data_IF_138529709060
#
_entry.id   IF_138529709060
#
_cell.length_a   1.000
_cell.length_b   1.000
_cell.length_c   1.000
_cell.angle_alpha   90.00
_cell.angle_beta   90.00
_cell.angle_gamma   90.00
#
_symmetry.space_group_name_H-M   'P 1'
#
loop_
_entity.id
_entity.type
_entity.pdbx_description
1 polymer ?
#
# COMPACT_ATOMS: atom_id res chain seq x y z
N UNK A 1 -14.43 -22.84 -24.06
CA UNK A 1 -13.95 -21.66 -23.60
C UNK A 1 -15.59 -20.80 -23.05
N UNK A 2 -16.60 -21.44 -23.50
CA UNK A 2 -17.71 -21.16 -23.14
C UNK A 2 -18.85 -21.52 -21.83
N UNK A 3 -17.91 -23.10 -21.85
CA UNK A 3 -18.94 -23.61 -20.35
C UNK A 3 -18.23 -22.71 -19.08
N UNK A 4 -17.05 -22.38 -19.14
CA UNK A 4 -16.81 -20.70 -17.88
C UNK A 4 -17.04 -19.49 -17.90
N UNK A 5 -17.49 -19.38 -19.06
CA UNK A 5 -18.02 -17.89 -19.33
C UNK A 5 -19.64 -18.51 -18.61
N UNK A 6 -20.37 -19.16 -19.12
CA UNK A 6 -21.84 -19.73 -18.40
C UNK A 6 -21.84 -20.22 -17.04
N UNK A 7 -20.79 -20.67 -16.55
CA UNK A 7 -20.65 -20.78 -14.75
C UNK A 7 -20.21 -19.56 -14.22
N UNK A 8 -19.47 -18.68 -15.04
CA UNK A 8 -19.35 -16.55 -14.40
C UNK A 8 -20.44 -16.62 -14.21
N UNK A 9 -21.35 -16.26 -15.39
CA UNK A 9 -22.88 -15.64 -15.69
C UNK A 9 -23.81 -16.16 -14.76
N UNK A 10 -23.62 -17.29 -14.66
CA UNK A 10 -24.80 -17.85 -13.46
C UNK A 10 -24.63 -17.41 -12.06
N UNK A 11 -22.96 -17.50 -11.64
CA UNK A 11 -22.52 -17.01 -10.36
C UNK A 11 -22.76 -15.92 -10.23
N UNK A 12 -22.09 -14.75 -11.13
CA UNK A 12 -22.42 -13.51 -11.31
C UNK A 12 -24.16 -13.30 -10.99
N UNK A 13 -24.79 -13.69 -10.83
CA UNK A 13 -26.48 -13.79 -11.71
C UNK A 13 -26.93 -14.30 -9.90
N UNK A 14 -26.24 -15.41 -9.27
CA UNK A 14 -26.79 -15.78 -7.86
C UNK A 14 -26.41 -14.59 -7.07
N UNK A 15 -25.09 -14.19 -7.02
CA UNK A 15 -24.35 -13.29 -6.28
C UNK A 15 -25.10 -12.10 -6.07
N UNK A 16 -25.49 -11.60 -7.23
CA UNK A 16 -26.68 -10.22 -7.58
C UNK A 16 -27.34 -10.44 -6.93
N UNK A 17 -28.41 -11.85 -7.04
CA UNK A 17 -29.27 -11.97 -6.27
C UNK A 17 -29.42 -12.05 -5.14
N UNK A 18 -28.48 -12.39 -4.52
CA UNK A 18 -28.15 -12.46 -2.82
C UNK A 18 -28.19 -10.83 -2.46
N UNK A 19 -26.93 -10.64 -2.86
CA UNK A 19 -26.95 -9.03 -2.80
C UNK A 19 -28.25 -8.49 -2.55
N UNK A 20 -29.39 -8.25 -4.00
CA UNK A 20 -30.36 -7.43 -4.09
C UNK A 20 -31.05 -8.01 -2.45
N UNK A 21 -31.23 -9.33 -2.13
CA UNK A 21 -32.32 -9.58 -1.11
C UNK A 21 -31.49 -9.03 0.05
N UNK A 22 -30.11 -9.49 0.41
CA UNK A 22 -29.86 -8.73 1.68
C UNK A 22 -29.53 -6.92 1.38
N UNK A 23 -29.51 -6.36 0.57
CA UNK A 23 -29.84 -4.53 0.06
C UNK A 23 -31.24 -4.44 0.72
N UNK A 24 -32.50 -5.04 0.28
CA UNK A 24 -33.74 -4.88 0.48
C UNK A 24 -34.08 -5.33 1.69
N UNK A 25 -33.67 -6.53 2.83
CA UNK A 25 -33.96 -6.05 4.22
C UNK A 25 -32.88 -5.58 5.23
N UNK A 26 -31.92 -4.84 4.48
CA UNK A 26 -31.38 -3.22 5.21
C UNK A 26 -32.02 -2.96 4.91
N UNK A 27 -32.49 -2.26 3.87
CA UNK A 27 -33.48 -0.59 3.77
C UNK A 27 -34.84 -1.09 4.18
N UNK A 28 -35.93 -2.18 4.30
CA UNK A 28 -36.64 -2.38 4.61
C UNK A 28 -36.53 -2.20 6.15
N UNK A 29 -35.13 -2.54 6.79
CA UNK A 29 -35.30 -2.21 8.52
C UNK A 29 -35.09 -0.88 8.78
N UNK A 30 -34.49 -0.11 7.92
CA UNK A 30 -33.77 1.25 8.03
C UNK A 30 -34.81 2.23 8.87
N UNK A 31 -36.11 2.05 8.07
CA UNK A 31 -37.64 3.10 8.39
C UNK A 31 -37.36 2.96 9.90
N UNK A 32 -37.50 1.69 10.33
CA UNK A 32 -38.08 1.46 12.02
C UNK A 32 -36.66 1.80 12.90
N UNK A 33 -35.41 1.37 12.55
CA UNK A 33 -34.08 1.83 13.12
C UNK A 33 -33.73 3.55 13.30
N UNK A 34 -34.25 4.14 12.46
CA UNK A 34 -34.48 5.86 12.02
C UNK A 34 -35.30 6.15 13.01
N UNK A 35 -36.70 5.86 13.09
CA UNK A 35 -37.68 6.20 14.53
C UNK A 35 -36.80 5.87 15.73
N UNK A 36 -36.76 4.51 16.25
CA UNK A 36 -36.11 4.08 17.26
C UNK A 36 -34.98 4.58 17.80
N UNK A 37 -33.80 4.99 16.84
CA UNK A 37 -32.84 5.52 17.37
C UNK A 37 -32.71 7.37 17.68
N UNK A 38 -33.83 7.87 17.10
CA UNK A 38 -34.85 9.19 17.14
C UNK A 38 -35.34 9.07 18.84
N UNK A 39 -36.43 7.76 19.01
CA UNK A 39 -36.73 7.66 20.59
C UNK A 39 -35.59 7.58 21.68
N UNK A 40 -34.30 6.85 21.27
CA UNK A 40 -33.57 6.58 22.27
C UNK A 40 -32.63 7.75 22.31
N UNK A 41 -32.97 8.90 21.62
CA UNK A 41 -31.56 9.89 21.96
C UNK A 41 -33.14 10.89 22.36
N UNK A 42 -33.83 10.62 22.41
CA UNK A 42 -34.68 12.07 22.94
C UNK A 42 -35.25 11.52 24.43
N UNK A 43 -35.12 10.23 25.03
CA UNK A 43 -34.82 9.31 26.16
C UNK A 43 -33.67 9.72 27.01
N UNK A 44 -32.44 9.54 26.14
CA UNK A 44 -30.83 10.04 26.38
C UNK A 44 -31.18 11.52 27.34
N UNK A 45 -31.98 12.24 26.30
CA UNK A 45 -31.75 13.79 26.64
C UNK A 45 -32.75 13.56 28.54
N UNK A 46 -34.03 13.51 27.84
CA UNK A 46 -34.75 12.88 29.18
C UNK A 46 -34.39 12.39 30.52
N UNK A 47 -33.57 11.58 30.73
CA UNK A 47 -32.70 10.81 31.52
C UNK A 47 -31.78 11.81 32.08
N UNK A 48 -31.45 12.62 31.30
CA UNK A 48 -30.27 13.42 31.63
C UNK A 48 -31.10 14.51 32.10
N UNK A 49 -31.61 15.47 31.77
CA UNK A 49 -32.71 16.43 32.75
C UNK A 49 -33.26 15.77 33.84
N UNK A 50 -33.93 14.39 34.25
CA UNK A 50 -34.35 13.85 35.36
C UNK A 50 -33.82 13.78 36.19
N UNK A 51 -32.48 13.28 35.91
CA UNK A 51 -31.21 13.00 36.53
C UNK A 51 -30.76 14.23 37.33
N UNK A 52 -30.66 15.09 36.34
CA UNK A 52 -30.21 16.59 37.04
C UNK A 52 -31.03 17.17 38.04
N UNK A 53 -32.69 17.56 37.27
CA UNK A 53 -33.54 18.20 38.25
C UNK A 53 -33.59 17.05 39.26
N UNK A 54 -33.43 15.49 39.67
CA UNK A 54 -33.37 14.79 40.69
C UNK A 54 -32.07 15.36 41.58
N UNK A 55 -30.65 15.43 41.09
CA UNK A 55 -30.03 15.84 42.23
C UNK A 55 -29.49 17.18 42.67
N UNK A 56 -30.65 18.11 42.03
CA UNK A 56 -30.35 19.46 42.69
C UNK A 56 -31.68 19.16 43.96
N UNK A 57 -32.30 18.71 44.17
CA UNK A 57 -33.01 18.23 45.40
C UNK A 57 -31.97 18.03 46.18
N UNK A 58 -31.00 17.07 45.89
CA UNK A 58 -29.85 16.52 46.97
C UNK A 58 -28.49 17.61 47.02
N UNK A 59 -28.04 18.28 45.90
CA UNK A 59 -27.08 19.39 46.07
C UNK A 59 -26.84 20.24 45.40
N UNK A 60 -26.21 21.39 45.26
CA UNK A 60 -26.53 22.56 44.71
C UNK A 60 -26.44 22.14 43.42
N UNK A 61 -27.16 23.27 42.00
CA UNK A 61 -27.53 22.96 40.99
C UNK A 61 -25.72 23.03 40.07
N UNK A 62 -24.70 24.05 40.42
CA UNK A 62 -23.54 23.37 39.99
C UNK A 62 -22.77 21.60 40.33
N UNK A 63 -23.01 21.59 41.23
CA UNK A 63 -22.92 20.31 42.00
C UNK A 63 -23.21 19.18 40.98
N UNK A 64 -24.86 19.31 40.71
CA UNK A 64 -25.69 18.61 39.95
C UNK A 64 -25.30 18.28 38.69
N UNK A 65 -25.09 19.29 37.93
CA UNK A 65 -24.11 19.53 36.34
C UNK A 65 -22.72 18.81 36.25
N UNK A 66 -21.97 19.13 37.33
CA UNK A 66 -20.67 18.25 37.36
C UNK A 66 -20.58 16.76 37.42
N UNK A 67 -21.56 16.11 38.25
CA UNK A 67 -21.73 14.87 38.77
C UNK A 67 -22.45 14.11 37.39
N UNK A 68 -23.83 15.09 36.70
CA UNK A 68 -24.31 14.50 35.69
C UNK A 68 -23.36 14.54 34.17
N UNK A 69 -22.58 15.38 33.99
CA UNK A 69 -21.49 15.07 33.07
C UNK A 69 -20.32 14.49 33.14
N UNK A 70 -19.77 14.15 34.62
CA UNK A 70 -18.94 13.03 34.84
C UNK A 70 -19.50 11.88 34.38
N UNK A 71 -20.58 11.37 34.73
CA UNK A 71 -21.29 10.36 34.13
C UNK A 71 -21.65 9.99 33.13
N UNK A 72 -21.43 11.28 31.85
CA UNK A 72 -21.80 11.00 30.50
C UNK A 72 -20.66 10.78 29.63
N UNK A 73 -19.55 11.49 30.79
CA UNK A 73 -18.03 11.73 30.71
C UNK A 73 -17.58 9.80 30.46
N UNK A 74 -17.75 9.35 31.25
CA UNK A 74 -17.79 8.30 31.87
C UNK A 74 -18.24 6.79 30.46
N UNK A 75 -19.65 7.75 30.78
CA UNK A 75 -20.20 6.37 29.59
C UNK A 75 -19.72 6.25 28.34
N UNK A 76 -19.24 7.56 27.81
CA UNK A 76 -18.77 7.87 26.28
C UNK A 76 -17.64 7.51 25.98
N UNK A 77 -16.38 7.29 27.32
CA UNK A 77 -15.23 6.68 27.14
C UNK A 77 -15.45 5.01 27.26
N UNK A 78 -16.67 4.76 27.97
CA UNK A 78 -16.84 3.01 27.96
C UNK A 78 -17.74 2.33 26.33
N UNK A 79 -18.41 3.76 25.71
CA UNK A 79 -18.85 3.16 24.13
C UNK A 79 -17.90 3.12 23.37
N UNK A 80 -16.76 4.29 23.51
CA UNK A 80 -15.86 4.79 22.64
C UNK A 80 -14.00 3.57 22.93
N UNK A 81 -14.60 2.62 24.26
CA UNK A 81 -13.27 1.27 24.44
C UNK A 81 -14.01 0.46 23.64
N UNK A 82 -15.62 0.62 23.72
CA UNK A 82 -16.15 -1.09 23.00
C UNK A 82 -16.20 -0.50 21.36
N UNK A 83 -16.33 0.40 20.90
CA UNK A 83 -16.42 0.71 20.03
C UNK A 83 -14.76 0.49 19.01
N UNK A 84 -13.74 0.98 19.73
CA UNK A 84 -12.42 0.34 19.02
C UNK A 84 -12.05 -0.98 19.09
N UNK A 85 -13.47 -1.76 19.56
CA UNK A 85 -13.26 -3.49 19.54
C UNK A 85 -13.94 -3.73 18.53
N UNK A 86 -14.76 -3.40 17.83
CA UNK A 86 -15.61 -3.61 16.64
C UNK A 86 -14.46 -3.40 15.20
N UNK A 87 -14.61 -5.28 14.99
CA UNK A 87 -13.50 -5.92 13.87
C UNK A 87 -13.64 -4.82 12.48
N UNK A 88 -12.36 -4.52 11.92
CA UNK A 88 -13.26 -4.49 10.00
C UNK A 88 -13.88 -5.55 9.64
N UNK A 89 -14.73 -4.72 9.15
CA UNK A 89 -15.95 -5.63 7.65
C UNK A 89 -15.07 -6.67 7.13
N UNK A 90 -16.23 -7.74 6.52
CA UNK A 90 -15.47 -8.48 5.37
C UNK A 90 -15.20 -7.86 4.14
N UNK A 91 -15.35 -6.56 3.44
CA UNK A 91 -15.19 -5.78 2.38
C UNK A 91 -13.80 -4.55 3.10
N UNK A 92 -13.36 -4.88 4.27
CA UNK A 92 -12.22 -4.02 4.82
C UNK A 92 -10.98 -4.73 4.98
N UNK A 93 -11.63 -6.58 5.47
CA UNK A 93 -10.47 -7.43 5.58
C UNK A 93 -10.19 -8.04 3.75
N UNK A 94 -10.99 -7.82 2.87
CA UNK A 94 -10.69 -8.00 1.65
C UNK A 94 -9.61 -6.85 1.03
N UNK A 95 -10.20 -5.43 1.15
CA UNK A 95 -9.26 -4.51 0.85
C UNK A 95 -7.78 -4.60 1.45
N UNK A 96 -7.51 -5.45 2.64
CA UNK A 96 -6.39 -4.99 3.26
C UNK A 96 -5.69 -6.23 2.84
N UNK A 97 -6.42 -7.70 2.23
CA UNK A 97 -5.68 -8.67 1.65
C UNK A 97 -5.32 -8.41 0.32
N UNK A 98 -6.08 -7.48 -0.67
CA UNK A 98 -5.25 -6.83 -2.10
C UNK A 98 -4.17 -5.70 -1.60
N UNK A 99 -4.74 -4.82 -0.48
CA UNK A 99 -3.14 -4.11 -0.04
C UNK A 99 -2.14 -4.54 -0.03
N UNK A 100 -2.17 -5.70 1.11
CA UNK A 100 -1.12 -6.46 0.98
C UNK A 100 -0.65 -7.78 0.30
N UNK A 101 -0.75 -8.49 -0.52
CA UNK A 101 -1.04 -8.51 -1.82
C UNK A 101 0.15 -7.71 -2.84
N UNK A 102 -0.12 -6.36 -3.34
CA UNK A 102 0.37 -5.21 -3.88
C UNK A 102 2.09 -5.04 -3.22
N UNK A 103 1.88 -5.02 -1.81
CA UNK A 103 2.71 -4.50 -0.96
C UNK A 103 4.02 -5.88 -1.18
N UNK A 104 3.59 -6.72 -1.05
CA UNK A 104 4.12 -7.99 -0.94
C UNK A 104 4.96 -8.20 -2.75
N UNK A 105 4.32 -8.28 -3.39
CA UNK A 105 4.55 -8.14 -5.04
C UNK A 105 5.73 -6.89 -5.38
N UNK A 106 5.73 -6.00 -4.66
CA UNK A 106 6.21 -4.50 -4.53
C UNK A 106 7.75 -4.57 -3.92
N UNK A 107 7.32 -5.55 -2.58
CA UNK A 107 8.86 -5.35 -2.21
C UNK A 107 9.32 -6.72 -2.57
N UNK A 108 8.89 -7.98 -3.30
CA UNK A 108 9.65 -9.03 -4.27
C UNK A 108 10.22 -8.12 -5.64
N UNK A 109 9.90 -7.36 -6.34
CA UNK A 109 10.22 -6.73 -7.44
C UNK A 109 11.34 -5.52 -6.84
N UNK A 110 11.33 -4.67 -5.75
CA UNK A 110 12.16 -4.20 -5.06
C UNK A 110 13.71 -4.92 -4.66
N UNK A 111 13.59 -6.05 -4.46
CA UNK A 111 14.80 -6.85 -4.03
C UNK A 111 15.41 -7.66 -5.64
N UNK A 112 14.46 -8.02 -6.60
CA UNK A 112 14.55 -8.01 -7.90
C UNK A 112 15.62 -6.79 -8.53
N UNK A 113 15.10 -5.25 -8.34
CA UNK A 113 15.92 -4.93 -9.12
C UNK A 113 17.02 -4.21 -7.99
N UNK A 114 17.56 -4.57 -6.65
CA UNK A 114 18.21 -4.43 -6.33
C UNK A 114 20.06 -5.54 -6.66
N UNK A 115 18.72 -6.78 -7.15
CA UNK A 115 19.83 -7.62 -7.45
C UNK A 115 20.44 -7.76 -8.77
N UNK A 116 19.34 -6.87 -9.60
CA UNK A 116 20.14 -6.54 -11.26
C UNK A 116 20.51 -4.89 -11.28
N UNK A 117 20.87 -3.88 -10.17
CA UNK A 117 22.19 -3.08 -10.14
C UNK A 117 23.21 -3.89 -9.25
N UNK A 118 22.81 -4.47 -8.58
CA UNK A 118 24.61 -5.45 -7.58
C UNK A 118 25.26 -5.95 -9.16
N UNK A 119 24.24 -7.10 -9.95
CA UNK A 119 25.12 -7.35 -11.18
C UNK A 119 25.63 -6.10 -12.41
N UNK A 120 24.87 -5.29 -12.56
CA UNK A 120 25.42 -3.48 -13.42
C UNK A 120 26.41 -3.20 -12.90
N UNK A 121 27.09 -3.23 -11.71
CA UNK A 121 27.70 -2.64 -11.25
C UNK A 121 28.74 -3.40 -11.16
N UNK A 122 28.57 -5.14 -10.64
CA UNK A 122 30.21 -5.89 -11.45
C UNK A 122 30.20 -5.73 -12.54
N UNK A 123 29.24 -5.86 -14.04
CA UNK A 123 29.61 -5.38 -15.17
C UNK A 123 30.25 -4.42 -16.02
N UNK A 124 30.16 -3.02 -15.04
CA UNK A 124 30.74 -2.02 -15.02
C UNK A 124 32.54 -2.27 -14.75
N UNK A 125 32.69 -2.60 -13.35
CA UNK A 125 33.82 -3.34 -13.07
C UNK A 125 34.61 -4.24 -14.11
N UNK A 126 34.16 -4.51 -14.57
CA UNK A 126 34.24 -6.09 -15.53
C UNK A 126 34.93 -5.18 -17.13
N UNK A 127 34.03 -4.36 -17.51
CA UNK A 127 34.46 -3.49 -18.65
C UNK A 127 35.34 -2.21 -18.07
N UNK A 128 35.82 -2.13 -17.05
CA UNK A 128 36.75 -1.33 -16.68
C UNK A 128 38.00 -1.57 -16.62
N UNK A 129 38.12 -2.82 -15.80
CA UNK A 129 38.97 -3.66 -16.24
C UNK A 129 39.91 -4.36 -17.35
N UNK A 130 38.53 -4.54 -18.40
CA UNK A 130 39.00 -4.77 -19.75
C UNK A 130 40.09 -4.10 -20.29
N UNK A 131 39.29 -2.56 -20.41
CA UNK A 131 39.54 -1.30 -21.13
C UNK A 131 41.05 -1.10 -20.14
N UNK A 132 41.07 -0.88 -18.92
CA UNK A 132 42.41 -0.73 -18.42
C UNK A 132 43.66 -2.47 -18.69
N UNK A 133 43.29 -3.13 -19.39
CA UNK A 133 43.84 -4.74 -19.71
C UNK A 133 44.08 -4.00 -21.09
N UNK A 134 43.45 -3.66 -21.89
CA UNK A 134 43.53 -3.24 -23.58
C UNK A 134 44.20 -1.97 -23.49
N UNK A 135 44.45 -0.84 -22.45
CA UNK A 135 45.01 0.33 -22.39
C UNK A 135 46.42 0.48 -21.74
N UNK A 136 46.04 -0.81 -20.90
CA UNK A 136 47.72 -1.01 -20.28
C UNK A 136 48.29 -2.17 -21.62
N UNK A 137 47.57 -2.84 -22.67
CA UNK A 137 48.46 -3.75 -23.27
C UNK A 137 49.41 -2.38 -24.56
N UNK A 138 48.57 -1.58 -24.63
CA UNK A 138 48.79 -0.47 -25.63
C UNK A 138 49.57 0.83 -24.86
N UNK A 139 49.70 0.52 -23.58
CA UNK A 139 50.96 1.77 -23.07
C UNK A 139 52.24 0.77 -22.48
N UNK A 140 51.91 -0.29 -22.71
CA UNK A 140 53.06 -1.12 -21.97
C UNK A 140 53.89 -1.60 -24.00
N UNK A 141 53.00 -1.10 -24.80
CA UNK A 141 53.72 -1.15 -26.48
C UNK A 141 54.10 0.20 -26.18
N UNK A 142 53.46 1.30 -25.73
CA UNK A 142 54.03 2.88 -25.90
C UNK A 142 55.58 2.56 -24.86
N UNK A 143 56.37 1.94 -23.88
CA UNK A 143 56.95 1.78 -23.81
C UNK A 143 58.48 0.61 -24.31
N UNK A 144 57.84 0.18 -25.03
CA UNK A 144 58.48 -0.76 -26.25
C UNK A 144 58.34 0.01 -27.11
N UNK A 145 58.56 0.95 -27.63
CA UNK A 145 58.72 2.09 -28.94
C UNK A 145 59.98 2.26 -29.64
N UNK A 146 60.82 1.55 -29.01
CA UNK A 146 62.28 1.25 -29.47
C UNK A 146 62.51 0.35 -30.42
N UNK A 147 60.80 -0.52 -30.68
CA UNK A 147 61.08 -1.66 -31.67
C UNK A 147 59.56 -1.62 -33.03
N UNK A 148 59.61 -0.57 -33.09
CA UNK A 148 58.39 -0.23 -34.20
C UNK A 148 58.62 0.35 -35.50
N UNK A 149 60.49 0.18 -35.54
CA UNK A 149 60.99 0.04 -36.77
C UNK A 149 60.45 -0.81 -37.51
N UNK A 150 60.34 -1.98 -37.70
CA UNK A 150 59.83 -2.80 -39.15
C UNK A 150 58.57 -2.56 -39.54
N UNK A 151 57.52 -2.19 -38.83
CA UNK A 151 56.32 -1.96 -38.86
C UNK A 151 55.84 -0.63 -39.53
N UNK A 152 56.56 0.35 -39.70
CA UNK A 152 56.67 1.66 -40.20
C UNK A 152 57.07 1.35 -41.27
N UNK A 153 58.46 0.52 -41.56
CA UNK A 153 58.92 0.21 -42.67
C UNK A 153 57.94 -0.38 -44.11
N UNK A 154 57.00 -1.24 -43.12
CA UNK A 154 56.29 -1.93 -43.67
C UNK A 154 54.84 -1.20 -44.50
N UNK A 155 54.71 -0.34 -43.56
CA UNK A 155 53.81 0.95 -44.38
C UNK A 155 53.55 1.54 -45.12
N UNK A 156 55.01 2.30 -44.92
CA UNK A 156 55.87 3.30 -46.00
C UNK A 156 56.51 2.57 -47.35
N UNK A 157 56.83 1.21 -47.25
CA UNK A 157 56.74 0.30 -48.27
C UNK A 157 56.06 -0.27 -49.32
N UNK A 158 54.94 0.00 -48.90
CA UNK A 158 53.79 -0.64 -49.57
C UNK A 158 52.76 1.13 -50.35
N UNK A 159 52.87 2.15 -49.36
CA UNK A 159 52.39 3.39 -49.76
C UNK A 159 53.95 3.81 -51.28
N UNK A 160 54.73 3.53 -51.11
CA UNK A 160 55.93 3.93 -52.27
C UNK A 160 55.96 3.26 -53.52
N UNK A 161 55.04 1.97 -53.34
CA UNK A 161 55.13 1.10 -54.40
C UNK A 161 53.92 1.25 -55.42
N UNK A 162 53.04 2.55 -55.60
CA UNK A 162 52.17 3.08 -56.46
C UNK A 162 51.99 4.26 -56.77
N UNK A 163 53.43 4.86 -57.11
CA UNK A 163 53.58 5.82 -58.13
C UNK A 163 55.15 5.78 -58.85
N UNK A 164 54.56 4.94 -59.61
CA UNK A 164 55.43 4.99 -61.03
C UNK A 164 54.67 4.19 -61.97
#
# INVERSE_FOLDING_TARGET
MDETLLKLRVLTRAEMTLAKANARRVAARSRLYVIALGMILITVVMVNLAAYEYLTTLMSTAASALVVAAVNAVVAVLVMASASRIKPGPEEEMVREIREMALTELSADADSIKQNFSQIGTDIERIRSGFSSVSSALGSAHTGLGSLSPILGLVTSMLKKKSK
#
